data_IF_869418165986
#
_entry.id   IF_869418165986
#
_cell.length_a   1.000
_cell.length_b   1.000
_cell.length_c   1.000
_cell.angle_alpha   90.00
_cell.angle_beta   90.00
_cell.angle_gamma   90.00
#
_symmetry.space_group_name_H-M   'P 1'
#
loop_
_entity.id
_entity.type
_entity.pdbx_description
1 polymer ?
2 non-polymer ?
3 non-polymer ?
4 non-polymer ?
5 non-polymer ?
6 water ?
#
# COMPACT_ATOMS: atom_id res chain seq x y z
N UNK A 5 -3.49 20.74 13.05
CA UNK A 5 -3.91 19.31 13.14
C UNK A 5 -3.06 18.45 12.17
N UNK A 6 -3.11 18.61 10.84
CA UNK A 6 -2.16 17.91 9.93
C UNK A 6 -1.58 18.81 8.86
N UNK A 7 -0.36 18.49 8.38
CA UNK A 7 0.38 19.27 7.35
C UNK A 7 -0.20 18.97 5.96
N UNK A 8 -0.42 17.69 5.67
CA UNK A 8 -0.90 17.21 4.36
C UNK A 8 -1.83 16.03 4.61
N UNK A 9 -2.71 15.83 3.65
CA UNK A 9 -3.50 14.60 3.52
C UNK A 9 -3.01 13.87 2.27
N UNK A 10 -2.62 12.59 2.43
CA UNK A 10 -2.23 11.68 1.33
C UNK A 10 -3.32 10.62 1.13
N UNK A 11 -3.62 10.36 -0.12
CA UNK A 11 -4.48 9.19 -0.52
C UNK A 11 -3.59 8.02 -0.91
N UNK A 12 -3.81 6.94 -0.21
CA UNK A 12 -3.06 5.69 -0.42
C UNK A 12 -4.05 4.64 -0.92
N UNK A 13 -3.54 3.77 -1.79
CA UNK A 13 -4.28 2.64 -2.36
C UNK A 13 -3.53 1.36 -2.00
N UNK A 14 -4.28 0.35 -1.60
CA UNK A 14 -3.70 -0.98 -1.24
C UNK A 14 -4.26 -1.97 -2.25
N UNK A 15 -3.36 -2.67 -2.95
CA UNK A 15 -3.71 -3.47 -4.15
C UNK A 15 -2.97 -4.79 -4.00
N UNK A 16 -3.46 -5.78 -4.73
CA UNK A 16 -2.86 -7.13 -4.78
C UNK A 16 -3.97 -8.15 -4.91
N UNK A 17 -3.58 -9.40 -5.14
CA UNK A 17 -4.54 -10.49 -5.38
C UNK A 17 -5.55 -10.61 -4.25
N UNK A 18 -6.75 -11.14 -4.54
CA UNK A 18 -7.71 -11.52 -3.49
C UNK A 18 -7.01 -12.50 -2.54
N UNK A 19 -7.28 -12.35 -1.26
CA UNK A 19 -6.94 -13.20 -0.11
C UNK A 19 -5.53 -12.95 0.43
N UNK A 20 -4.76 -12.04 -0.15
CA UNK A 20 -3.37 -11.80 0.32
C UNK A 20 -3.35 -11.12 1.69
N UNK A 21 -4.38 -10.35 2.04
CA UNK A 21 -4.53 -9.80 3.41
C UNK A 21 -4.65 -8.28 3.47
N UNK A 22 -5.02 -7.64 2.36
CA UNK A 22 -5.14 -6.17 2.24
C UNK A 22 -6.05 -5.60 3.34
N UNK A 23 -7.27 -6.11 3.45
CA UNK A 23 -8.25 -5.57 4.40
C UNK A 23 -7.76 -5.76 5.83
N UNK A 24 -7.22 -6.94 6.15
CA UNK A 24 -6.67 -7.20 7.49
C UNK A 24 -5.48 -6.27 7.76
N UNK A 25 -4.62 -6.04 6.79
CA UNK A 25 -3.47 -5.13 7.01
C UNK A 25 -4.03 -3.76 7.40
N UNK A 26 -4.92 -3.26 6.59
CA UNK A 26 -5.46 -1.90 6.77
C UNK A 26 -6.22 -1.85 8.11
N UNK A 27 -7.04 -2.85 8.39
CA UNK A 27 -7.78 -2.84 9.69
C UNK A 27 -6.80 -2.89 10.85
N UNK A 28 -5.71 -3.67 10.82
CA UNK A 28 -4.75 -3.67 11.92
C UNK A 28 -4.20 -2.25 12.07
N UNK A 29 -3.90 -1.56 10.98
CA UNK A 29 -3.31 -0.21 11.01
C UNK A 29 -4.32 0.82 11.57
N UNK A 30 -5.58 0.75 11.18
CA UNK A 30 -6.55 1.84 11.47
C UNK A 30 -7.35 1.50 12.74
N UNK A 31 -7.64 0.22 12.97
CA UNK A 31 -8.54 -0.24 14.06
C UNK A 31 -7.71 -0.90 15.18
N UNK A 32 -6.45 -1.23 14.90
CA UNK A 32 -5.51 -1.85 15.84
C UNK A 32 -5.86 -3.30 16.15
N UNK A 33 -6.78 -3.90 15.41
CA UNK A 33 -7.29 -5.26 15.70
C UNK A 33 -7.03 -6.17 14.50
N UNK A 34 -7.03 -7.49 14.71
CA UNK A 34 -7.03 -8.48 13.60
C UNK A 34 -8.42 -9.07 13.44
N UNK A 35 -9.01 -8.93 12.24
CA UNK A 35 -10.26 -9.60 11.81
C UNK A 35 -9.93 -11.07 11.49
N UNK A 36 -10.29 -11.97 12.40
CA UNK A 36 -10.03 -13.43 12.23
C UNK A 36 -10.83 -13.97 11.05
N UNK A 37 -12.02 -13.42 10.80
CA UNK A 37 -12.86 -13.76 9.61
C UNK A 37 -13.13 -12.47 8.83
N UNK A 38 -13.00 -12.54 7.50
CA UNK A 38 -12.85 -11.37 6.60
C UNK A 38 -13.49 -11.68 5.25
N UNK A 39 -14.62 -11.05 4.95
CA UNK A 39 -15.32 -11.15 3.64
C UNK A 39 -14.39 -10.62 2.56
N UNK A 40 -14.43 -11.15 1.33
CA UNK A 40 -13.77 -10.54 0.19
C UNK A 40 -14.37 -9.16 -0.08
N UNK A 41 -13.47 -8.21 -0.33
CA UNK A 41 -13.88 -6.80 -0.51
C UNK A 41 -14.62 -6.68 -1.84
N UNK A 42 -15.67 -5.85 -1.89
CA UNK A 42 -16.40 -5.62 -3.16
C UNK A 42 -16.27 -4.14 -3.51
N UNK A 43 -15.65 -3.85 -4.64
CA UNK A 43 -15.25 -2.50 -5.05
C UNK A 43 -14.12 -2.02 -4.17
N UNK A 44 -14.32 -0.90 -3.48
CA UNK A 44 -13.21 -0.24 -2.73
C UNK A 44 -13.73 0.33 -1.43
N UNK A 45 -13.15 -0.05 -0.31
CA UNK A 45 -13.57 0.47 1.02
C UNK A 45 -12.59 1.55 1.43
N UNK A 46 -13.01 2.34 2.41
CA UNK A 46 -12.28 3.56 2.85
C UNK A 46 -11.96 3.46 4.35
N UNK A 47 -10.70 3.69 4.71
CA UNK A 47 -10.21 3.76 6.12
C UNK A 47 -9.32 5.00 6.23
N UNK A 48 -9.20 5.55 7.42
CA UNK A 48 -8.43 6.80 7.64
C UNK A 48 -7.62 6.64 8.91
N UNK A 49 -6.46 7.30 8.97
CA UNK A 49 -5.67 7.41 10.22
C UNK A 49 -4.73 8.63 10.12
N UNK A 50 -4.51 9.33 11.22
CA UNK A 50 -3.42 10.35 11.34
C UNK A 50 -2.15 9.60 11.68
N UNK A 51 -1.01 10.01 11.15
CA UNK A 51 0.32 9.47 11.58
C UNK A 51 1.20 10.67 11.92
N UNK A 52 1.93 10.60 13.02
CA UNK A 52 2.92 11.63 13.39
C UNK A 52 4.26 11.16 12.83
N UNK A 53 4.71 11.71 11.71
CA UNK A 53 5.95 11.24 11.00
C UNK A 53 7.21 11.73 11.73
N UNK A 54 7.09 12.85 12.46
CA UNK A 54 8.11 13.54 13.30
C UNK A 54 7.37 14.24 14.44
N UNK A 55 8.00 14.58 15.59
CA UNK A 55 7.30 15.22 16.69
C UNK A 55 6.55 16.48 16.23
N UNK A 56 5.26 16.56 16.52
CA UNK A 56 4.42 17.72 16.14
C UNK A 56 4.13 17.80 14.65
N UNK A 57 4.52 16.81 13.83
CA UNK A 57 4.24 16.77 12.36
C UNK A 57 3.36 15.57 12.00
N UNK A 58 2.12 15.86 11.66
CA UNK A 58 1.07 14.85 11.42
C UNK A 58 0.67 14.89 9.95
N UNK A 59 0.39 13.71 9.40
CA UNK A 59 -0.10 13.53 8.00
C UNK A 59 -1.38 12.72 8.14
N UNK A 60 -2.44 13.17 7.48
CA UNK A 60 -3.71 12.42 7.41
C UNK A 60 -3.62 11.42 6.26
N UNK A 61 -3.86 10.14 6.53
CA UNK A 61 -3.90 9.11 5.47
C UNK A 61 -5.35 8.70 5.19
N UNK A 62 -5.75 8.85 3.95
CA UNK A 62 -7.03 8.39 3.41
C UNK A 62 -6.68 7.13 2.62
N UNK A 63 -7.15 5.99 3.07
CA UNK A 63 -6.68 4.68 2.52
C UNK A 63 -7.82 3.98 1.81
N UNK A 64 -7.57 3.68 0.54
CA UNK A 64 -8.52 2.92 -0.29
C UNK A 64 -8.13 1.45 -0.20
N UNK A 65 -9.04 0.63 0.32
CA UNK A 65 -8.86 -0.83 0.42
C UNK A 65 -9.52 -1.44 -0.82
N UNK A 66 -8.74 -1.91 -1.79
CA UNK A 66 -9.28 -2.37 -3.10
C UNK A 66 -9.64 -3.86 -3.06
N UNK A 67 -10.61 -4.26 -3.87
CA UNK A 67 -10.97 -5.68 -4.16
C UNK A 67 -9.90 -6.31 -5.03
N UNK A 68 -9.38 -7.46 -4.60
CA UNK A 68 -8.41 -8.18 -5.41
C UNK A 68 -9.08 -9.02 -6.48
N UNK A 69 -10.34 -9.42 -6.32
CA UNK A 69 -10.99 -10.33 -7.31
C UNK A 69 -11.03 -9.67 -8.69
N UNK A 70 -10.70 -10.46 -9.70
CA UNK A 70 -10.55 -10.02 -11.12
C UNK A 70 -11.81 -9.26 -11.55
N UNK A 71 -12.99 -9.67 -11.11
CA UNK A 71 -14.21 -9.05 -11.68
C UNK A 71 -14.44 -7.66 -11.12
N UNK A 72 -13.70 -7.23 -10.10
CA UNK A 72 -13.83 -5.84 -9.59
C UNK A 72 -12.70 -4.95 -10.08
N UNK A 73 -11.91 -5.40 -11.06
CA UNK A 73 -10.63 -4.69 -11.37
C UNK A 73 -10.98 -3.37 -12.03
N UNK A 74 -12.09 -3.31 -12.77
CA UNK A 74 -12.53 -2.05 -13.43
C UNK A 74 -12.78 -0.98 -12.34
N UNK A 75 -13.29 -1.39 -11.19
CA UNK A 75 -13.54 -0.44 -10.08
C UNK A 75 -12.20 0.00 -9.48
N UNK A 76 -11.36 -0.98 -9.09
CA UNK A 76 -10.05 -0.74 -8.45
C UNK A 76 -9.22 0.24 -9.29
N UNK A 77 -9.13 0.04 -10.61
CA UNK A 77 -8.18 0.79 -11.44
C UNK A 77 -8.68 2.23 -11.59
N UNK A 78 -9.97 2.46 -11.38
CA UNK A 78 -10.56 3.82 -11.41
C UNK A 78 -9.98 4.70 -10.27
N UNK A 79 -9.30 4.12 -9.29
CA UNK A 79 -8.80 4.87 -8.12
C UNK A 79 -7.30 5.16 -8.23
N UNK A 80 -6.62 4.62 -9.25
CA UNK A 80 -5.15 4.78 -9.36
C UNK A 80 -4.81 6.26 -9.51
N UNK A 81 -5.55 7.00 -10.35
CA UNK A 81 -5.19 8.40 -10.71
C UNK A 81 -5.09 9.21 -9.42
N UNK A 82 -6.10 9.12 -8.57
CA UNK A 82 -6.25 10.01 -7.39
C UNK A 82 -5.44 9.50 -6.20
N UNK A 83 -4.67 8.42 -6.36
CA UNK A 83 -3.79 7.91 -5.28
C UNK A 83 -2.37 8.50 -5.45
N UNK A 84 -1.72 8.96 -4.36
CA UNK A 84 -0.31 9.42 -4.44
C UNK A 84 0.62 8.22 -4.15
N UNK A 85 0.18 7.31 -3.32
CA UNK A 85 1.04 6.23 -2.80
C UNK A 85 0.28 4.97 -2.63
N UNK A 86 0.98 3.85 -2.52
CA UNK A 86 0.26 2.64 -2.22
C UNK A 86 1.13 1.53 -1.73
N UNK A 87 0.44 0.49 -1.32
CA UNK A 87 1.10 -0.77 -0.92
C UNK A 87 0.58 -1.85 -1.86
N UNK A 88 1.50 -2.66 -2.41
CA UNK A 88 1.15 -3.76 -3.32
C UNK A 88 1.56 -5.02 -2.58
N UNK A 89 0.54 -5.76 -2.18
CA UNK A 89 0.71 -6.99 -1.37
C UNK A 89 0.78 -8.22 -2.24
N UNK A 90 1.63 -9.15 -1.82
CA UNK A 90 1.40 -10.58 -2.07
C UNK A 90 1.39 -11.30 -0.73
N UNK A 91 0.99 -12.56 -0.74
CA UNK A 91 0.98 -13.43 0.45
C UNK A 91 2.26 -14.29 0.36
N UNK A 92 3.17 -14.21 1.33
CA UNK A 92 4.45 -14.96 1.25
C UNK A 92 4.16 -16.47 1.17
N UNK A 93 2.99 -16.96 1.57
CA UNK A 93 2.67 -18.41 1.53
C UNK A 93 1.96 -18.78 0.21
N UNK A 94 1.84 -17.84 -0.73
CA UNK A 94 1.04 -18.02 -1.98
C UNK A 94 1.89 -17.53 -3.15
N UNK A 95 2.63 -18.45 -3.75
CA UNK A 95 3.56 -18.11 -4.84
C UNK A 95 2.83 -17.51 -6.05
N UNK A 96 1.61 -17.95 -6.34
CA UNK A 96 0.86 -17.39 -7.48
C UNK A 96 0.62 -15.90 -7.23
N UNK A 97 0.37 -15.50 -5.98
CA UNK A 97 0.14 -14.07 -5.64
C UNK A 97 1.42 -13.28 -5.91
N UNK A 98 2.60 -13.86 -5.67
CA UNK A 98 3.89 -13.23 -5.97
C UNK A 98 4.08 -13.16 -7.49
N UNK A 99 3.74 -14.23 -8.18
CA UNK A 99 3.89 -14.32 -9.66
C UNK A 99 3.08 -13.17 -10.28
N UNK A 100 2.00 -12.77 -9.63
CA UNK A 100 1.09 -11.73 -10.18
C UNK A 100 1.58 -10.33 -9.87
N UNK A 101 2.53 -10.14 -8.92
CA UNK A 101 3.05 -8.78 -8.58
C UNK A 101 3.48 -8.07 -9.86
N UNK A 102 4.27 -8.73 -10.72
CA UNK A 102 4.77 -8.07 -11.96
C UNK A 102 3.57 -7.58 -12.76
N UNK A 103 2.46 -8.34 -12.80
CA UNK A 103 1.26 -7.91 -13.56
C UNK A 103 0.65 -6.69 -12.88
N UNK A 104 0.49 -6.71 -11.56
CA UNK A 104 -0.03 -5.49 -10.88
C UNK A 104 0.86 -4.29 -11.21
N UNK A 105 2.17 -4.49 -11.19
CA UNK A 105 3.13 -3.38 -11.40
C UNK A 105 3.02 -2.90 -12.85
N UNK A 106 3.04 -3.82 -13.82
CA UNK A 106 2.98 -3.42 -15.25
C UNK A 106 1.70 -2.62 -15.44
N UNK A 107 0.60 -2.95 -14.75
CA UNK A 107 -0.70 -2.25 -14.94
C UNK A 107 -0.69 -0.83 -14.34
N UNK A 108 -0.04 -0.65 -13.20
CA UNK A 108 0.06 0.70 -12.56
C UNK A 108 0.97 1.58 -13.43
N UNK A 109 1.95 1.01 -14.14
CA UNK A 109 2.94 1.79 -14.96
C UNK A 109 2.22 2.52 -16.11
N UNK A 110 0.95 2.19 -16.42
CA UNK A 110 0.21 2.94 -17.48
C UNK A 110 -0.75 3.94 -16.82
N UNK A 111 -0.66 4.06 -15.49
CA UNK A 111 -1.43 5.01 -14.65
C UNK A 111 -0.42 5.94 -13.95
N UNK A 112 0.22 6.82 -14.74
CA UNK A 112 1.37 7.65 -14.26
C UNK A 112 1.00 9.14 -14.33
N UNK A 113 -0.29 9.43 -14.47
CA UNK A 113 -0.84 10.82 -14.42
C UNK A 113 -1.57 11.02 -13.10
N UNK A 114 -1.34 12.13 -12.35
CA UNK A 114 -0.33 13.15 -12.67
C UNK A 114 1.10 12.67 -12.41
N UNK A 115 1.24 11.59 -11.63
CA UNK A 115 2.56 11.03 -11.28
C UNK A 115 2.51 9.51 -11.24
N UNK A 116 3.68 8.89 -11.35
CA UNK A 116 3.84 7.47 -10.94
C UNK A 116 3.44 7.36 -9.47
N UNK A 117 2.67 6.36 -9.11
CA UNK A 117 2.27 6.18 -7.70
C UNK A 117 3.53 5.75 -6.95
N UNK A 118 3.73 6.24 -5.73
CA UNK A 118 4.86 5.80 -4.88
C UNK A 118 4.39 4.49 -4.23
N UNK A 119 4.98 3.37 -4.64
CA UNK A 119 4.61 2.03 -4.13
C UNK A 119 5.71 1.44 -3.24
N UNK A 120 5.26 0.72 -2.22
CA UNK A 120 6.11 -0.27 -1.53
C UNK A 120 5.54 -1.67 -1.75
N UNK A 121 6.44 -2.65 -1.87
CA UNK A 121 6.09 -4.06 -2.07
C UNK A 121 6.00 -4.70 -0.68
N UNK A 122 4.91 -5.41 -0.44
CA UNK A 122 4.62 -5.92 0.92
C UNK A 122 4.43 -7.43 0.81
N UNK A 123 5.33 -8.16 1.42
CA UNK A 123 5.17 -9.60 1.61
C UNK A 123 4.36 -9.86 2.87
N UNK A 124 3.07 -10.16 2.72
CA UNK A 124 2.14 -10.24 3.87
C UNK A 124 2.01 -11.67 4.41
N UNK A 125 1.46 -11.76 5.62
CA UNK A 125 1.26 -13.01 6.40
C UNK A 125 2.64 -13.55 6.80
N UNK A 126 3.55 -12.67 7.21
CA UNK A 126 4.92 -13.10 7.52
C UNK A 126 4.95 -13.92 8.82
N UNK A 127 3.86 -13.96 9.57
CA UNK A 127 3.70 -14.88 10.75
C UNK A 127 3.71 -16.37 10.31
N UNK A 128 3.36 -16.70 9.06
CA UNK A 128 3.28 -18.09 8.55
C UNK A 128 4.62 -18.50 7.96
N UNK A 129 5.68 -18.25 8.75
CA UNK A 129 7.10 -18.43 8.38
C UNK A 129 7.37 -19.87 7.89
N UNK A 130 6.73 -20.88 8.48
CA UNK A 130 6.98 -22.30 8.10
C UNK A 130 6.23 -22.63 6.81
N UNK A 131 5.30 -21.77 6.36
CA UNK A 131 4.52 -22.05 5.12
C UNK A 131 5.03 -21.17 3.96
N UNK A 132 6.18 -20.53 4.13
CA UNK A 132 6.71 -19.53 3.16
C UNK A 132 6.92 -20.14 1.78
N UNK A 133 6.47 -19.50 0.69
CA UNK A 133 6.74 -20.02 -0.67
C UNK A 133 7.51 -19.02 -1.51
N UNK A 134 7.90 -17.90 -0.93
CA UNK A 134 8.65 -16.81 -1.61
C UNK A 134 9.82 -16.41 -0.70
N UNK A 135 11.05 -16.35 -1.22
CA UNK A 135 12.19 -15.90 -0.40
C UNK A 135 12.17 -14.37 -0.27
N UNK A 136 12.59 -13.87 0.89
CA UNK A 136 12.83 -12.42 1.09
C UNK A 136 13.71 -11.90 -0.06
N UNK A 137 14.76 -12.63 -0.42
CA UNK A 137 15.73 -12.15 -1.43
C UNK A 137 15.07 -12.00 -2.78
N UNK A 138 14.23 -12.94 -3.22
CA UNK A 138 13.67 -12.80 -4.59
C UNK A 138 12.67 -11.65 -4.58
N UNK A 139 12.01 -11.41 -3.46
CA UNK A 139 11.01 -10.31 -3.36
C UNK A 139 11.76 -8.97 -3.31
N UNK A 140 12.88 -8.92 -2.58
CA UNK A 140 13.76 -7.71 -2.52
C UNK A 140 14.30 -7.42 -3.92
N UNK A 141 14.72 -8.43 -4.68
CA UNK A 141 15.25 -8.25 -6.06
C UNK A 141 14.15 -7.74 -6.98
N UNK A 142 12.93 -8.28 -6.90
CA UNK A 142 11.79 -7.80 -7.72
C UNK A 142 11.48 -6.34 -7.36
N UNK A 143 11.38 -6.02 -6.08
CA UNK A 143 11.08 -4.65 -5.67
C UNK A 143 12.14 -3.69 -6.24
N UNK A 144 13.43 -4.04 -6.08
CA UNK A 144 14.56 -3.19 -6.50
C UNK A 144 14.49 -2.98 -8.01
N UNK A 145 14.14 -4.03 -8.77
CA UNK A 145 14.07 -3.98 -10.24
C UNK A 145 13.01 -2.96 -10.64
N UNK A 146 12.00 -2.72 -9.80
CA UNK A 146 10.94 -1.72 -10.07
C UNK A 146 11.19 -0.44 -9.25
N UNK A 147 12.38 -0.31 -8.67
CA UNK A 147 12.85 0.85 -7.87
C UNK A 147 12.03 1.08 -6.61
N UNK A 148 11.43 0.03 -6.03
CA UNK A 148 10.64 0.19 -4.78
C UNK A 148 11.31 -0.59 -3.65
N UNK A 149 10.91 -0.30 -2.42
CA UNK A 149 11.39 -1.04 -1.24
C UNK A 149 10.43 -2.20 -0.95
N UNK A 150 10.85 -3.07 -0.05
CA UNK A 150 10.12 -4.30 0.31
C UNK A 150 10.04 -4.34 1.84
N UNK A 151 8.91 -4.78 2.35
CA UNK A 151 8.73 -5.02 3.80
C UNK A 151 7.81 -6.23 3.96
N UNK A 152 8.03 -6.99 5.03
CA UNK A 152 7.19 -8.16 5.36
C UNK A 152 6.35 -7.79 6.58
N UNK A 153 5.07 -8.08 6.50
CA UNK A 153 4.07 -7.62 7.48
C UNK A 153 3.25 -8.80 7.96
N UNK A 154 2.70 -8.66 9.15
CA UNK A 154 1.63 -9.54 9.66
C UNK A 154 0.55 -8.69 10.32
N UNK A 155 -0.67 -8.78 9.82
CA UNK A 155 -1.87 -8.22 10.47
C UNK A 155 -2.20 -9.05 11.73
N UNK A 156 -2.02 -10.38 11.63
CA UNK A 156 -2.34 -11.31 12.74
C UNK A 156 -1.47 -10.95 13.96
N UNK A 157 -0.17 -10.80 13.75
CA UNK A 157 0.82 -10.63 14.85
C UNK A 157 1.28 -9.19 14.96
N UNK A 158 0.65 -8.26 14.22
CA UNK A 158 1.02 -6.82 14.27
C UNK A 158 2.52 -6.65 14.03
N UNK A 159 3.04 -7.22 12.93
CA UNK A 159 4.47 -7.09 12.58
C UNK A 159 4.57 -6.11 11.42
N UNK A 160 5.32 -5.03 11.63
CA UNK A 160 5.74 -4.04 10.59
C UNK A 160 4.54 -3.33 9.99
N UNK A 161 3.40 -3.33 10.65
CA UNK A 161 2.18 -2.72 10.03
C UNK A 161 2.33 -1.19 10.10
N UNK A 162 2.50 -0.63 11.31
CA UNK A 162 2.76 0.82 11.48
C UNK A 162 3.93 1.25 10.59
N UNK A 163 5.02 0.48 10.54
CA UNK A 163 6.24 0.85 9.83
C UNK A 163 5.98 0.87 8.31
N UNK A 164 5.21 -0.07 7.77
CA UNK A 164 4.89 -0.10 6.32
C UNK A 164 4.26 1.24 5.96
N UNK A 165 3.21 1.61 6.66
CA UNK A 165 2.46 2.86 6.31
C UNK A 165 3.29 4.10 6.65
N UNK A 166 4.01 4.10 7.76
CA UNK A 166 4.74 5.31 8.23
C UNK A 166 5.93 5.58 7.31
N UNK A 167 6.70 4.53 6.96
CA UNK A 167 7.85 4.71 6.06
C UNK A 167 7.35 5.25 4.73
N UNK A 168 6.20 4.77 4.22
CA UNK A 168 5.73 5.19 2.87
C UNK A 168 5.27 6.64 2.97
N UNK A 169 4.66 6.97 4.09
CA UNK A 169 4.19 8.37 4.31
C UNK A 169 5.39 9.31 4.35
N UNK A 170 6.46 8.92 5.03
CA UNK A 170 7.70 9.73 5.12
C UNK A 170 8.27 9.89 3.71
N UNK A 171 8.23 8.86 2.89
CA UNK A 171 8.82 8.92 1.54
C UNK A 171 8.04 9.95 0.75
N UNK A 172 6.71 9.84 0.78
CA UNK A 172 5.86 10.79 0.03
C UNK A 172 6.13 12.21 0.56
N UNK A 173 6.16 12.40 1.88
CA UNK A 173 6.37 13.70 2.51
C UNK A 173 7.68 14.32 2.02
N UNK A 174 8.75 13.54 1.91
CA UNK A 174 10.04 14.08 1.46
C UNK A 174 9.93 14.47 -0.03
N UNK A 175 9.22 13.69 -0.85
CA UNK A 175 9.04 14.01 -2.27
C UNK A 175 8.25 15.35 -2.38
N UNK A 176 7.30 15.55 -1.49
CA UNK A 176 6.50 16.82 -1.49
C UNK A 176 7.44 17.96 -1.08
N UNK A 177 8.25 17.75 -0.06
CA UNK A 177 9.16 18.83 0.40
C UNK A 177 10.13 19.26 -0.70
N UNK A 178 10.57 18.34 -1.57
CA UNK A 178 11.47 18.64 -2.70
C UNK A 178 10.73 19.17 -3.92
N UNK A 179 9.39 19.20 -3.91
CA UNK A 179 8.58 19.59 -5.07
C UNK A 179 8.51 18.52 -6.13
N UNK A 180 9.00 17.28 -5.92
CA UNK A 180 8.84 16.21 -6.92
C UNK A 180 7.39 15.76 -7.06
N UNK A 181 6.58 15.91 -6.01
CA UNK A 181 5.12 15.69 -6.03
C UNK A 181 4.50 16.98 -5.50
N UNK A 182 3.50 17.47 -6.20
CA UNK A 182 2.82 18.72 -5.80
C UNK A 182 1.31 18.50 -5.84
N UNK A 183 0.59 19.33 -5.11
CA UNK A 183 -0.87 19.51 -5.31
C UNK A 183 -1.13 19.84 -6.79
N UNK A 184 -2.21 19.30 -7.36
CA UNK A 184 -2.60 19.53 -8.77
C UNK A 184 -4.10 19.79 -8.79
N UNK A 185 -4.50 20.72 -9.66
CA UNK A 185 -5.92 21.12 -9.81
C UNK A 185 -6.72 19.85 -10.10
N UNK A 186 -7.72 19.53 -9.28
CA UNK A 186 -8.61 18.39 -9.50
C UNK A 186 -8.02 17.05 -9.06
N UNK A 187 -6.77 17.01 -8.60
CA UNK A 187 -6.17 15.75 -8.12
C UNK A 187 -6.40 15.63 -6.63
N UNK A 188 -6.73 14.42 -6.13
CA UNK A 188 -7.01 14.25 -4.68
C UNK A 188 -5.82 13.56 -3.98
N UNK A 189 -4.73 13.29 -4.69
CA UNK A 189 -3.67 12.48 -4.09
C UNK A 189 -2.95 13.20 -2.97
N UNK A 190 -2.74 14.51 -3.12
CA UNK A 190 -2.15 15.34 -2.02
C UNK A 190 -3.01 16.59 -1.81
N UNK A 191 -3.31 16.89 -0.54
CA UNK A 191 -4.10 18.11 -0.20
C UNK A 191 -3.34 18.77 0.94
N UNK A 192 -3.27 20.10 0.89
CA UNK A 192 -2.65 20.92 1.96
C UNK A 192 -3.54 20.84 3.20
#
# INVERSE_FOLDING_TARGET
SMEAIWLYQFRLIVIGDSTVGKSCLIRRFTEGRFAQVSDPTVGVDFFSRLVEIEPGKRIKLQIWDTAGQERFRSITRAYYRNSVGGLLLFDITNRRSFQNVHEWLEETKVHVQPYQIVFVLVGHKCDLDTQRQVTRHEAEKLAAAYGMKYIETSARDAINVEKAFTDLTRDIYELVKRGEITIQEGWEGVKSGFVPNVVHSSEEVVKS
#
